data_IF_951637814949
#
_entry.id   IF_951637814949
#
_cell.length_a   1.000
_cell.length_b   1.000
_cell.length_c   1.000
_cell.angle_alpha   90.00
_cell.angle_beta   90.00
_cell.angle_gamma   90.00
#
_symmetry.space_group_name_H-M   'P 1'
#
loop_
_entity.id
_entity.type
_entity.pdbx_description
1 polymer ?
#
# COMPACT_ATOMS: atom_id res chain seq x y z
N UNK A 1 -6.08 10.28 13.13
CA UNK A 1 -5.95 9.49 14.28
C UNK A 1 -7.20 8.54 14.49
N UNK A 2 -7.12 8.00 15.17
CA UNK A 2 -8.64 6.65 15.24
C UNK A 2 -9.92 7.83 15.13
N UNK A 3 -10.19 8.76 15.59
CA UNK A 3 -10.83 9.39 15.02
C UNK A 3 -11.03 10.59 13.78
N UNK A 4 -10.42 9.69 13.23
CA UNK A 4 -10.22 10.56 11.83
C UNK A 4 -9.29 12.04 11.62
N UNK A 5 -9.07 12.32 12.68
CA UNK A 5 -8.26 13.85 12.49
C UNK A 5 -7.09 13.73 12.06
N UNK A 6 -6.62 14.86 11.48
CA UNK A 6 -5.37 14.50 10.75
C UNK A 6 -4.54 15.12 11.97
N UNK A 7 -3.32 14.77 11.84
CA UNK A 7 -2.42 15.56 13.15
C UNK A 7 -0.88 15.88 12.33
N UNK A 8 -0.11 16.78 13.33
CA UNK A 8 0.93 16.90 12.17
C UNK A 8 2.48 15.73 12.70
N UNK A 9 2.66 15.07 11.77
CA UNK A 9 3.97 14.54 12.46
C UNK A 9 5.32 15.22 12.94
N UNK A 10 5.85 15.50 13.79
CA UNK A 10 6.96 16.45 13.70
C UNK A 10 8.01 15.87 13.47
N UNK A 11 8.94 16.83 12.71
CA UNK A 11 9.85 16.51 12.93
C UNK A 11 11.11 16.53 14.03
N UNK A 12 11.67 15.28 13.91
CA UNK A 12 12.70 15.00 15.07
C UNK A 12 13.77 15.21 15.06
N UNK A 13 15.32 15.48 14.88
CA UNK A 13 16.51 15.46 14.13
C UNK A 13 17.21 14.44 14.71
N UNK A 14 17.86 13.46 13.53
CA UNK A 14 17.90 12.48 13.86
C UNK A 14 17.28 10.97 13.73
N UNK A 15 15.99 11.25 13.71
CA UNK A 15 14.79 10.31 13.63
C UNK A 15 14.63 10.16 12.24
N UNK A 16 13.88 8.74 12.21
CA UNK A 16 13.26 8.12 10.72
C UNK A 16 11.76 8.01 11.50
N UNK A 17 11.25 8.57 10.22
CA UNK A 17 9.61 7.60 10.57
C UNK A 17 9.11 6.64 9.65
N UNK A 18 8.45 5.82 10.59
CA UNK A 18 8.42 4.06 10.73
C UNK A 18 6.99 4.62 10.53
N UNK A 19 6.06 4.13 9.03
CA UNK A 19 4.66 3.46 9.09
C UNK A 19 4.98 2.24 8.57
N UNK A 20 3.27 1.83 8.46
CA UNK A 20 3.06 0.46 8.26
C UNK A 20 2.58 0.49 6.34
N UNK A 21 2.53 -0.28 5.54
CA UNK A 21 1.49 -0.77 4.48
C UNK A 21 0.87 -1.19 4.63
N UNK A 22 -0.55 -1.26 3.65
CA UNK A 22 -1.67 -2.31 3.31
C UNK A 22 -1.29 -3.86 3.09
N UNK A 23 0.00 -4.21 2.79
CA UNK A 23 0.52 -5.76 2.84
C UNK A 23 0.93 -6.20 4.07
N UNK A 24 0.95 -5.65 4.93
CA UNK A 24 1.29 -5.66 5.87
C UNK A 24 0.41 -5.76 7.33
N UNK A 25 -1.00 -4.99 6.77
CA UNK A 25 -2.09 -4.94 7.39
C UNK A 25 -2.82 -6.19 7.00
N UNK A 26 -2.78 -6.53 5.69
CA UNK A 26 -3.12 -7.75 5.92
C UNK A 26 -2.99 -9.32 6.39
N UNK A 27 -1.35 -9.08 6.61
CA UNK A 27 -0.32 -10.61 7.13
C UNK A 27 -0.71 -10.32 8.63
N UNK A 28 -0.91 -8.90 9.33
CA UNK A 28 -1.34 -8.90 10.58
C UNK A 28 -2.71 -8.81 10.60
N UNK A 29 -3.46 -9.36 10.08
CA UNK A 29 -4.78 -9.39 10.08
C UNK A 29 -5.44 -8.48 10.67
N UNK A 30 -5.17 -6.83 10.23
CA UNK A 30 -5.48 -5.79 10.80
C UNK A 30 -5.14 -5.07 11.97
N UNK A 31 -4.42 -5.88 12.54
CA UNK A 31 -3.32 -6.01 14.06
C UNK A 31 -2.66 -4.41 13.74
N UNK A 32 -1.60 -3.67 12.60
CA UNK A 32 -1.08 -2.88 12.29
C UNK A 32 -1.75 -2.17 11.16
N UNK A 33 -2.13 -1.19 10.67
CA UNK A 33 -3.10 -0.13 10.20
C UNK A 33 -2.43 0.72 9.65
N UNK A 34 -2.38 0.59 7.85
CA UNK A 34 -1.82 1.20 6.53
C UNK A 34 -2.45 2.80 7.14
N UNK A 35 -2.37 3.62 7.75
CA UNK A 35 -2.47 4.91 8.51
C UNK A 35 -2.10 5.93 7.09
N UNK A 36 -3.50 6.33 6.72
CA UNK A 36 -3.75 7.63 5.63
C UNK A 36 -2.52 8.22 6.03
N UNK A 37 -1.97 9.23 5.07
CA UNK A 37 -0.81 10.16 5.31
C UNK A 37 -0.71 10.95 4.06
N UNK A 38 -0.67 12.58 4.51
CA UNK A 38 -0.50 13.33 3.19
C UNK A 38 0.46 14.42 3.57
N UNK A 39 1.22 14.84 2.31
CA UNK A 39 2.02 15.95 2.87
C UNK A 39 1.33 17.44 1.84
N UNK A 40 1.32 18.70 2.86
CA UNK A 40 0.79 19.55 2.54
C UNK A 40 1.84 19.87 2.21
N UNK A 41 1.65 21.65 1.06
CA UNK A 41 2.28 21.99 0.48
C UNK A 41 3.40 22.67 1.19
N UNK A 42 4.85 22.41 1.30
CA UNK A 42 5.08 23.42 2.12
C UNK A 42 5.96 25.04 1.37
N UNK A 43 6.24 25.76 2.52
CA UNK A 43 6.47 27.26 2.78
C UNK A 43 7.97 27.38 2.32
N UNK A 44 8.61 26.59 2.28
CA UNK A 44 10.24 26.41 2.07
C UNK A 44 10.56 24.83 1.34
N UNK A 45 12.03 24.61 0.73
CA UNK A 45 12.39 23.58 0.22
C UNK A 45 12.27 22.67 1.18
N UNK A 46 11.88 21.51 0.75
CA UNK A 46 11.52 20.24 1.74
C UNK A 46 12.03 19.31 1.13
N UNK A 47 13.10 18.46 1.43
CA UNK A 47 13.54 17.20 0.90
C UNK A 47 13.05 16.32 1.73
N UNK A 48 12.73 14.63 1.34
CA UNK A 48 12.73 14.24 1.92
C UNK A 48 13.15 12.51 0.85
N UNK A 49 13.40 11.41 1.62
CA UNK A 49 13.78 10.01 0.93
C UNK A 49 13.20 9.20 1.72
N UNK A 50 11.85 8.54 0.77
CA UNK A 50 11.20 7.17 0.94
C UNK A 50 12.10 6.03 0.59
N UNK A 51 12.11 5.39 1.97
CA UNK A 51 12.23 3.66 1.44
C UNK A 51 10.98 2.75 1.73
N UNK A 52 10.75 2.11 0.61
CA UNK A 52 9.58 0.86 0.73
C UNK A 52 10.42 -0.42 1.07
N UNK A 53 10.19 -0.53 2.05
CA UNK A 53 10.65 -2.54 2.55
C UNK A 53 9.36 -3.04 2.14
N UNK A 54 9.54 -3.93 1.23
CA UNK A 54 8.61 -4.71 0.80
C UNK A 54 9.32 -6.21 0.57
N UNK A 55 8.46 -7.57 0.50
CA UNK A 55 8.66 -8.47 0.36
C UNK A 55 9.06 -8.80 -0.62
N UNK A 56 9.68 -10.54 -1.12
CA UNK A 56 9.41 -10.72 -2.13
C UNK A 56 8.25 -10.76 -3.34
N UNK A 57 8.49 -11.21 -4.63
CA UNK A 57 7.38 -11.14 -5.49
C UNK A 57 5.96 -12.10 -5.17
N UNK A 58 6.41 -13.31 -4.71
CA UNK A 58 5.83 -14.50 -4.45
C UNK A 58 5.18 -14.60 -3.02
N UNK A 59 6.09 -13.90 -2.17
CA UNK A 59 5.52 -13.95 -0.74
C UNK A 59 4.40 -13.73 -0.40
N UNK A 60 3.43 -14.66 0.20
CA UNK A 60 1.81 -14.77 0.10
C UNK A 60 1.46 -13.93 1.61
N UNK A 61 0.63 -13.01 1.16
CA UNK A 61 -0.25 -12.68 2.54
C UNK A 61 -1.61 -13.16 2.87
N UNK A 62 -0.76 -14.63 3.58
CA UNK A 62 -2.17 -15.25 4.48
C UNK A 62 -1.95 -14.80 6.33
N UNK A 63 -3.34 -14.76 6.74
CA UNK A 63 -3.27 -13.89 8.25
C UNK A 63 -1.96 -14.73 9.16
N UNK A 64 -1.04 -13.74 9.36
CA UNK A 64 -0.62 -14.69 10.31
C UNK A 64 -1.20 -15.66 11.84
N UNK A 65 -0.72 -16.75 11.92
CA UNK A 65 -2.00 -17.81 12.88
C UNK A 65 -1.76 -16.71 14.27
N UNK A 66 -0.69 -15.53 14.56
CA UNK A 66 -0.48 -14.93 16.02
C UNK A 66 -1.36 -13.96 15.84
N UNK A 67 -2.32 -13.87 14.63
CA UNK A 67 -3.23 -12.21 14.54
C UNK A 67 -4.04 -12.89 14.30
N UNK A 68 -4.51 -13.93 14.48
CA UNK A 68 -6.07 -15.13 14.20
C UNK A 68 -5.94 -15.64 15.21
N UNK A 69 -7.71 -15.47 15.92
CA UNK A 69 -8.22 -16.03 16.98
C UNK A 69 -9.48 -16.04 17.00
N UNK A 70 -10.22 -16.40 18.60
CA UNK A 70 -11.93 -16.61 18.41
C UNK A 70 -12.49 -14.86 18.16
N UNK A 71 -11.95 -13.96 18.52
CA UNK A 71 -12.49 -12.48 18.56
C UNK A 71 -11.77 -11.91 17.29
N UNK A 72 -11.08 -12.42 16.16
CA UNK A 72 -10.64 -11.95 15.47
C UNK A 72 -10.22 -12.87 14.22
N UNK A 73 -11.15 -13.20 13.35
CA UNK A 73 -11.11 -14.58 12.10
C UNK A 73 -10.77 -13.84 11.41
N UNK A 74 -9.65 -14.79 10.18
CA UNK A 74 -9.18 -14.72 8.95
C UNK A 74 -9.96 -13.32 8.18
N UNK A 75 -9.76 -11.93 8.21
CA UNK A 75 -9.88 -11.20 7.29
C UNK A 75 -9.76 -11.14 5.65
N UNK A 76 -8.16 -11.82 5.60
CA UNK A 76 -8.13 -11.49 3.99
C UNK A 76 -7.75 -12.67 3.52
N UNK A 77 -8.57 -12.97 2.16
CA UNK A 77 -7.73 -13.87 1.40
C UNK A 77 -6.44 -13.92 1.28
N UNK A 78 -5.58 -15.21 1.44
CA UNK A 78 -4.13 -15.44 0.54
C UNK A 78 -4.00 -14.78 -0.10
N UNK A 79 -3.50 -13.90 -0.75
CA UNK A 79 -2.72 -13.06 -1.87
C UNK A 79 -1.07 -12.69 -2.10
N UNK A 80 -0.26 -13.00 -3.12
CA UNK A 80 0.85 -13.18 -3.30
C UNK A 80 1.10 -11.12 -3.33
N UNK A 81 2.12 -10.79 -3.27
CA UNK A 81 2.66 -9.26 -3.03
C UNK A 81 2.95 -8.90 -4.70
N UNK A 82 3.08 -9.42 -5.55
CA UNK A 82 3.21 -9.03 -6.58
C UNK A 82 1.87 -8.30 -7.30
N UNK A 83 1.05 -10.02 -7.42
CA UNK A 83 -0.88 -9.47 -7.26
C UNK A 83 -1.02 -8.58 -6.93
N UNK A 84 -1.19 -8.76 -5.22
CA UNK A 84 -1.90 -7.04 -4.76
C UNK A 84 -1.07 -5.62 -5.50
N UNK A 85 -0.25 -5.84 -5.11
CA UNK A 85 0.72 -4.72 -6.41
C UNK A 85 -0.40 -4.10 -7.27
N UNK A 86 -0.50 -5.32 -8.15
CA UNK A 86 -1.00 -5.46 -9.91
C UNK A 86 -2.61 -4.59 -8.82
N UNK A 87 -3.16 -5.00 -8.22
CA UNK A 87 -4.60 -4.70 -8.19
C UNK A 87 -4.48 -3.30 -7.32
N UNK A 88 -3.37 -3.07 -6.69
CA UNK A 88 -3.86 -1.88 -6.01
C UNK A 88 -3.42 -0.55 -6.75
N UNK A 89 -2.11 -0.76 -7.69
CA UNK A 89 -1.45 0.25 -8.70
C UNK A 89 -2.83 0.69 -9.67
N UNK A 90 -3.82 -0.32 -10.25
CA UNK A 90 -4.72 -0.57 -11.10
C UNK A 90 -6.22 0.62 -10.22
N UNK A 91 -6.13 -0.14 -9.50
CA UNK A 91 -7.42 0.71 -8.51
C UNK A 91 -6.99 2.41 -7.82
N UNK A 92 -5.72 2.84 -7.30
CA UNK A 92 -5.47 4.20 -6.84
C UNK A 92 -4.81 5.16 -8.11
N UNK A 93 -4.35 4.50 -8.88
CA UNK A 93 -3.71 5.25 -10.09
C UNK A 93 -4.20 5.30 -11.38
N UNK A 94 -5.30 5.67 -12.00
CA UNK A 94 -6.10 5.52 -12.63
C UNK A 94 -5.19 5.28 -14.32
N UNK A 95 -4.04 6.40 -14.09
CA UNK A 95 -2.68 6.10 -15.56
C UNK A 95 -2.20 4.94 -15.47
N UNK A 96 -1.44 3.46 -14.46
CA UNK A 96 -1.62 2.69 -14.74
C UNK A 96 -2.78 1.38 -14.82
N UNK A 97 -3.63 2.13 -14.98
CA UNK A 97 -5.06 0.48 -15.69
C UNK A 97 -4.60 0.01 -16.95
N UNK A 98 -3.78 -1.20 -16.83
CA UNK A 98 -4.16 -1.67 -18.39
C UNK A 98 -5.00 -1.63 -18.89
N UNK A 99 -5.19 -1.27 -20.36
CA UNK A 99 -6.42 -1.56 -21.20
C UNK A 99 -6.92 -3.04 -20.45
N UNK A 100 -8.23 -3.01 -21.02
CA UNK A 100 -8.08 -5.09 -21.33
C UNK A 100 -7.71 -5.20 -22.20
N UNK A 101 -7.16 -6.87 -21.68
CA UNK A 101 -6.39 -7.81 -23.02
C UNK A 101 -7.02 -7.94 -24.02
N UNK A 102 -6.81 -7.19 -25.16
CA UNK A 102 -7.10 -7.16 -26.81
C UNK A 102 -7.09 -5.70 -27.22
N UNK A 103 -7.34 -4.59 -26.26
CA UNK A 103 -7.62 -3.59 -26.83
C UNK A 103 -6.04 -2.98 -27.84
N UNK A 104 -5.15 -3.47 -27.82
CA UNK A 104 -3.66 -2.77 -28.64
C UNK A 104 -3.94 -3.62 -30.14
N UNK A 105 -4.28 -4.23 -30.40
CA UNK A 105 -4.24 -5.09 -31.77
C UNK A 105 -4.88 -3.92 -32.84
N UNK A 106 -5.46 -3.23 -32.98
CA UNK A 106 -6.86 -2.63 -33.45
C UNK A 106 -5.79 -1.28 -34.46
N UNK A 107 -4.28 -0.81 -33.42
CA UNK A 107 -3.90 0.78 -34.46
C UNK A 107 -3.26 0.45 -35.33
N UNK A 108 -2.32 -1.20 -35.49
CA UNK A 108 -1.39 -1.23 -36.16
C UNK A 108 -1.56 -1.41 -38.34
N UNK A 109 -2.95 -1.39 -38.12
CA UNK A 109 -3.63 -1.88 -39.51
C UNK A 109 -3.87 0.14 -40.65
N UNK A 110 -3.20 0.53 -40.48
CA UNK A 110 -3.69 1.85 -40.58
C UNK A 110 -2.88 2.93 -41.07
N UNK A 111 -1.39 2.59 -41.42
CA UNK A 111 -0.43 3.53 -42.11
C UNK A 111 0.00 2.73 -43.12
#
# INVERSE_FOLDING_TARGET
TQSGRWIAAPHIPGAILVNTGEFLNRWTNGRFIATPHRVMAPKTDRYAITFFFNPRDEAVAAPLDICVGPGNPPRYEPMAFIDYLAYYTQGDYPHMRQPPAGAAAEDEAAQ
#
